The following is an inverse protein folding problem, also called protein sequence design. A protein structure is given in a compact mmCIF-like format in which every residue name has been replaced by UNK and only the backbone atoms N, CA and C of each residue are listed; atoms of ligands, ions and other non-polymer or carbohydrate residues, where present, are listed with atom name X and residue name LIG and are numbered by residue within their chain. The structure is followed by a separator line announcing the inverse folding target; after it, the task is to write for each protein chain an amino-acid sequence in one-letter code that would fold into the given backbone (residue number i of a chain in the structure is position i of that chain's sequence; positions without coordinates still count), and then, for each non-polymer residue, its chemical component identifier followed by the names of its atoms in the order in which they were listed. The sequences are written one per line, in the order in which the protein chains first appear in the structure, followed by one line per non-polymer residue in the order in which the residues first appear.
data_IF_051365646958
#
_entry.id   IF_051365646958
#
_cell.length_a   1.000
_cell.length_b   1.000
_cell.length_c   1.000
_cell.angle_alpha   90.00
_cell.angle_beta   90.00
_cell.angle_gamma   90.00
#
_symmetry.space_group_name_H-M   'P 1'
#
loop_
_entity.id
_entity.type
_entity.pdbx_description
1 polymer ?
#
# COMPACT_ATOMS: atom_id res chain seq x y z
N UNK A 1 11.75 2.32 16.68
CA UNK A 1 10.95 1.44 15.65
C UNK A 1 9.13 1.78 16.56
N UNK A 2 9.51 1.47 17.21
CA UNK A 2 7.81 1.54 17.67
C UNK A 2 6.58 2.67 17.25
N UNK A 3 7.08 3.77 17.18
CA UNK A 3 6.33 4.54 16.21
C UNK A 3 6.35 4.33 14.80
N UNK A 4 7.02 3.56 13.98
CA UNK A 4 7.27 3.28 12.91
C UNK A 4 5.93 1.87 12.73
N UNK A 5 6.20 1.17 13.36
CA UNK A 5 5.08 0.19 13.21
C UNK A 5 4.03 0.59 13.76
N UNK A 6 3.47 1.13 14.66
CA UNK A 6 2.05 1.93 15.00
C UNK A 6 1.41 2.45 13.82
N UNK A 7 2.20 3.10 13.00
CA UNK A 7 1.94 4.37 11.97
C UNK A 7 1.89 3.34 10.54
N UNK A 8 2.59 2.26 10.30
CA UNK A 8 2.25 1.50 9.13
C UNK A 8 0.79 0.26 9.48
N UNK A 9 1.04 0.64 10.96
CA UNK A 9 -0.50 -1.05 11.18
C UNK A 9 -1.87 0.23 10.80
N UNK A 10 -1.51 1.33 11.31
CA UNK A 10 -2.51 1.96 11.31
C UNK A 10 -3.22 2.63 10.03
N UNK A 11 -2.24 2.87 9.01
CA UNK A 11 -1.93 2.62 7.66
C UNK A 11 -2.72 1.94 6.25
N UNK A 12 -2.14 0.78 7.22
CA UNK A 12 -2.64 -0.77 6.53
C UNK A 12 -3.97 -0.81 7.01
N UNK A 13 -4.62 -0.81 8.25
CA UNK A 13 -6.04 -0.86 8.11
C UNK A 13 -6.51 0.22 7.60
N UNK A 14 -6.37 1.20 7.12
CA UNK A 14 -7.62 2.45 6.46
C UNK A 14 -7.00 1.98 5.49
N UNK A 15 -6.45 1.74 4.62
CA UNK A 15 -6.15 1.40 3.15
C UNK A 15 -7.25 0.02 2.89
N UNK A 16 -6.63 -0.89 3.83
CA UNK A 16 -7.58 -2.26 3.58
C UNK A 16 -9.02 -2.07 3.67
N UNK A 17 -9.31 -0.94 5.07
CA UNK A 17 -11.25 -0.61 4.47
C UNK A 17 -11.38 -0.25 3.69
N UNK A 18 -10.71 0.70 2.74
CA UNK A 18 -11.16 1.92 1.30
C UNK A 18 -10.73 0.82 0.67
N UNK A 19 -9.55 0.19 0.35
CA UNK A 19 -9.28 -0.75 -0.85
C UNK A 19 -10.72 -1.66 -0.65
N UNK A 20 -10.91 -2.46 0.19
CA UNK A 20 -12.26 -3.57 0.16
C UNK A 20 -13.68 -2.39 0.00
N UNK A 21 -13.59 -1.72 0.48
CA UNK A 21 -14.66 -0.77 0.31
C UNK A 21 -15.27 -0.61 -1.91
N UNK A 22 -14.01 -0.10 -1.71
CA UNK A 22 -13.89 -0.02 -3.13
C UNK A 22 -13.70 -1.57 -4.45
N UNK A 23 -13.44 -2.20 -3.89
CA UNK A 23 -13.59 -3.62 -4.27
C UNK A 23 -14.74 -3.97 -3.91
N UNK A 24 -15.41 -3.65 -3.38
CA UNK A 24 -17.10 -4.44 -3.30
C UNK A 24 -17.81 -3.27 -3.98
N UNK A 25 -18.45 -2.11 -3.66
CA UNK A 25 -18.84 -1.61 -5.12
C UNK A 25 -18.23 -1.11 -6.05
N UNK A 26 -17.33 -1.84 -6.58
CA UNK A 26 -17.08 -2.75 -8.32
C UNK A 26 -17.48 -3.81 -8.29
N UNK A 27 -17.90 -5.20 -7.09
CA UNK A 27 -18.41 -6.27 -7.23
C UNK A 27 -19.87 -6.23 -7.13
N UNK A 28 -20.35 -4.92 -6.43
CA UNK A 28 -22.05 -5.11 -6.28
C UNK A 28 -23.13 -4.76 -7.38
N UNK A 29 -21.79 -4.48 -8.87
CA UNK A 29 -22.19 -4.20 -10.36
C UNK A 29 -22.38 -5.78 -10.67
N UNK A 30 -22.05 -6.64 -10.02
CA UNK A 30 -21.80 -7.98 -10.48
C UNK A 30 -22.86 -9.33 -9.69
N UNK A 31 -23.78 -9.47 -9.51
CA UNK A 31 -24.89 -10.29 -8.67
C UNK A 31 -24.15 -11.41 -7.91
N UNK A 32 -23.55 -12.10 -9.14
CA UNK A 32 -22.94 -13.59 -8.48
C UNK A 32 -21.89 -13.70 -7.32
N UNK A 33 -22.44 -13.52 -6.39
CA UNK A 33 -21.82 -14.17 -4.98
C UNK A 33 -20.74 -12.81 -4.61
N UNK A 34 -21.22 -13.01 -2.78
CA UNK A 34 -21.30 -11.94 -1.85
C UNK A 34 -19.80 -12.93 -1.63
N UNK A 35 -19.98 -13.94 -1.19
CA UNK A 35 -19.12 -15.32 -0.94
C UNK A 35 -18.21 -14.99 -1.82
N UNK A 36 -17.81 -14.53 -3.25
CA UNK A 36 -16.77 -14.54 -4.02
C UNK A 36 -15.55 -13.10 -3.29
N UNK A 37 -16.39 -12.00 -3.32
CA UNK A 37 -15.83 -10.95 -2.45
C UNK A 37 -15.40 -10.78 -1.25
N UNK A 38 -15.91 -11.86 -0.68
CA UNK A 38 -15.07 -11.96 0.88
C UNK A 38 -13.67 -12.86 0.81
N UNK A 39 -13.88 -13.76 -0.16
CA UNK A 39 -12.90 -14.37 -0.81
C UNK A 39 -11.59 -13.93 -1.83
N UNK A 40 -12.50 -12.83 -2.08
CA UNK A 40 -11.44 -11.85 -2.78
C UNK A 40 -10.27 -10.88 -2.10
N UNK A 41 -11.33 -10.29 -1.03
CA UNK A 41 -11.02 -9.82 -0.45
C UNK A 41 -9.94 -9.84 1.23
N UNK A 42 -10.06 -10.62 1.42
CA UNK A 42 -9.19 -11.50 2.34
C UNK A 42 -7.72 -12.27 1.58
N UNK A 43 -8.04 -12.69 0.53
CA UNK A 43 -6.98 -13.81 -0.10
C UNK A 43 -6.18 -12.57 -1.16
N UNK A 44 -6.56 -11.67 -1.60
CA UNK A 44 -6.10 -10.65 -2.27
C UNK A 44 -5.69 -9.37 -1.39
N UNK A 45 -6.65 -8.84 -1.16
CA UNK A 45 -6.53 -7.36 -0.70
C UNK A 45 -5.56 -7.13 0.24
N UNK A 46 -5.46 -8.00 1.17
CA UNK A 46 -4.95 -7.80 2.53
C UNK A 46 -3.64 -8.51 2.09
N UNK A 47 -2.83 -9.47 1.08
CA UNK A 47 -1.67 -9.82 0.92
C UNK A 47 -1.20 -8.71 0.17
N UNK A 48 -1.73 -8.23 -0.84
CA UNK A 48 -1.45 -7.14 -1.50
C UNK A 48 -0.97 -5.47 -1.18
N UNK A 49 -1.83 -5.18 -0.18
CA UNK A 49 -1.42 -4.10 0.41
C UNK A 49 -0.37 -4.27 1.54
N UNK A 50 0.10 -5.76 1.92
CA UNK A 50 0.93 -5.84 2.51
C UNK A 50 2.34 -5.63 2.03
N UNK A 51 1.85 -6.48 0.83
CA UNK A 51 3.40 -6.48 0.02
C UNK A 51 3.68 -4.71 -0.79
N UNK A 52 2.89 -4.52 -1.20
CA UNK A 52 2.53 -3.21 -2.17
C UNK A 52 2.69 -1.84 -0.85
N UNK A 53 2.34 -2.08 -0.15
CA UNK A 53 2.57 -0.98 1.04
C UNK A 53 3.39 -1.41 2.14
N UNK A 54 3.46 -2.15 2.92
CA UNK A 54 4.54 -2.31 4.44
C UNK A 54 5.78 -3.04 4.14
N UNK A 55 5.68 -3.55 2.80
CA UNK A 55 7.45 -4.05 2.58
C UNK A 55 8.03 -2.61 2.21
N UNK A 56 7.55 -1.87 1.39
CA UNK A 56 8.79 -1.20 0.34
C UNK A 56 8.92 0.05 1.09
N UNK A 57 8.16 0.34 2.51
CA UNK A 57 7.84 1.00 3.43
C UNK A 57 8.99 0.47 4.70
N UNK A 58 9.24 -0.47 4.65
CA UNK A 58 10.22 -1.08 5.62
C UNK A 58 11.36 -0.80 4.98
N UNK A 59 11.67 -1.65 3.56
CA UNK A 59 12.82 -1.58 2.96
C UNK A 59 12.93 0.10 2.84
N UNK A 60 12.31 0.68 2.39
CA UNK A 60 12.53 2.18 2.38
C UNK A 60 13.20 2.56 3.76
N UNK A 61 12.99 2.07 4.87
CA UNK A 61 12.78 2.94 6.36
C UNK A 61 14.52 2.20 7.18
N UNK A 62 14.70 0.81 6.23
CA UNK A 62 15.70 0.11 6.60
C UNK A 62 17.36 0.59 5.69
N UNK A 63 16.90 1.26 4.80
CA UNK A 63 17.76 1.69 3.71
C UNK A 63 18.18 3.38 3.87
N UNK A 64 17.11 4.14 4.30
CA UNK A 64 17.37 5.18 4.65
C UNK A 64 18.18 5.61 6.34
N UNK A 65 17.91 4.61 6.58
CA UNK A 65 19.06 4.80 7.87
C UNK A 65 20.49 4.49 7.46
N UNK A 66 21.16 3.66 6.57
CA UNK A 66 21.85 2.94 6.49
C UNK A 66 22.66 3.79 5.24
N UNK A 67 22.12 4.11 4.07
CA UNK A 67 22.67 4.45 2.71
C UNK A 67 22.29 6.53 2.63
N UNK A 68 21.35 6.63 2.63
CA UNK A 68 21.14 7.78 2.17
C UNK A 68 20.29 9.14 3.34
N UNK A 69 20.83 9.78 3.81
CA UNK A 69 20.78 10.50 4.74
C UNK A 69 20.46 12.10 3.91
N UNK A 70 21.37 12.35 3.35
CA UNK A 70 20.75 13.65 2.56
C UNK A 70 20.05 13.76 1.05
N UNK A 71 19.86 12.76 0.88
CA UNK A 71 19.20 12.62 -0.69
C UNK A 71 17.65 12.76 -0.07
N UNK A 72 16.82 13.68 -1.75
CA UNK A 72 15.21 13.31 -0.91
C UNK A 72 14.40 12.16 -1.08
N UNK A 73 13.65 12.14 0.61
CA UNK A 73 13.24 10.93 1.06
C UNK A 73 12.22 10.62 -0.28
N UNK A 74 11.55 11.74 -0.27
CA UNK A 74 10.65 11.24 -1.57
C UNK A 74 10.75 10.78 -2.71
N UNK A 75 12.11 10.74 -3.05
CA UNK A 75 12.40 10.53 -4.65
C UNK A 75 12.40 8.98 -4.15
N UNK A 76 13.40 8.76 -2.94
CA UNK A 76 13.93 7.66 -3.11
C UNK A 76 12.93 6.30 -2.59
N UNK A 77 11.76 6.98 -1.77
CA UNK A 77 10.29 6.12 -1.36
C UNK A 77 9.80 6.10 -2.72
N UNK A 78 9.40 6.39 -3.76
CA UNK A 78 9.05 6.62 -5.13
C UNK A 78 9.70 5.76 -5.82
N UNK A 79 10.93 5.76 -5.94
CA UNK A 79 11.55 4.32 -6.30
C UNK A 79 11.10 3.42 -6.35
N UNK A 80 11.29 2.86 -4.32
CA UNK A 80 11.03 1.66 -4.15
C UNK A 80 9.57 1.40 -4.15
N UNK A 81 8.58 2.06 -3.97
CA UNK A 81 7.22 2.05 -4.47
C UNK A 81 7.20 1.16 -5.72
N UNK A 82 7.33 2.43 -7.23
CA UNK A 82 7.67 2.48 -8.52
C UNK A 82 8.02 0.46 -8.96
N UNK A 83 8.99 0.10 -8.18
CA UNK A 83 10.43 -1.02 -8.27
C UNK A 83 9.28 -1.60 -7.50
N UNK A 84 8.02 -1.82 -6.97
CA UNK A 84 7.64 -2.78 -6.10
C UNK A 84 6.40 -3.12 -6.84
N UNK A 85 5.81 -2.45 -7.57
CA UNK A 85 4.95 -2.25 -8.52
C UNK A 85 4.67 -2.94 -9.73
N UNK A 86 5.97 -2.56 -10.42
CA UNK A 86 6.80 -3.00 -11.71
C UNK A 86 6.85 -4.85 -10.89
N UNK A 87 7.56 -5.07 -9.77
CA UNK A 87 7.84 -6.27 -9.96
C UNK A 87 6.47 -7.31 -9.85
N UNK A 88 5.31 -6.47 -9.44
CA UNK A 88 4.56 -6.92 -9.01
C UNK A 88 3.54 -7.63 -10.11
N UNK A 89 3.39 -6.66 -11.04
CA UNK A 89 2.77 -6.38 -12.58
C UNK A 89 3.37 -7.81 -13.34
N UNK A 90 4.75 -7.62 -13.13
CA UNK A 90 5.63 -9.13 -13.65
C UNK A 90 4.78 -10.62 -12.93
N UNK A 91 4.67 -10.58 -11.90
CA UNK A 91 4.62 -11.47 -10.89
C UNK A 91 2.68 -12.06 -11.16
N UNK A 92 2.09 -10.89 -10.91
CA UNK A 92 0.67 -11.50 -11.62
C UNK A 92 0.26 -11.94 -12.62
N UNK A 93 0.83 -11.49 -13.25
CA UNK A 93 0.07 -11.39 -15.14
C UNK A 93 -0.95 -10.13 -15.08
N UNK A 94 -0.50 -9.63 -16.67
CA UNK A 94 -1.77 -8.24 -16.93
C UNK A 94 -2.97 -8.12 -16.83
N UNK A 95 -3.14 -8.70 -15.41
CA UNK A 95 -4.56 -8.49 -14.96
C UNK A 95 -4.94 -6.94 -14.50
N UNK A 96 -5.51 -6.06 -16.01
CA UNK A 96 -5.93 -4.65 -15.58
C UNK A 96 -6.23 -4.20 -14.29
N UNK A 97 -7.57 -5.19 -14.57
CA UNK A 97 -8.77 -4.96 -12.98
C UNK A 97 -7.14 -4.73 -11.12
N UNK A 98 -6.54 -6.31 -11.58
CA UNK A 98 -5.63 -6.16 -10.20
C UNK A 98 -4.61 -5.15 -10.31
N UNK A 99 -3.98 -4.64 -11.50
CA UNK A 99 -3.21 -3.76 -11.29
C UNK A 99 -3.80 -2.30 -10.74
N UNK A 100 -5.14 -1.96 -11.56
CA UNK A 100 -5.85 -0.80 -10.94
C UNK A 100 -5.82 -0.39 -9.66
N UNK A 101 -6.60 -1.97 -8.92
CA UNK A 101 -6.45 -2.36 -7.08
C UNK A 101 -5.19 -1.85 -6.76
N UNK A 102 -4.09 -2.57 -7.45
CA UNK A 102 -2.51 -2.31 -6.60
C UNK A 102 -1.76 -1.11 -6.78
N UNK A 103 -2.36 0.00 -7.91
CA UNK A 103 -2.37 1.13 -8.27
C UNK A 103 -2.54 2.14 -7.08
N UNK A 104 -3.93 1.72 -6.84
CA UNK A 104 -5.18 2.97 -6.12
C UNK A 104 -4.44 2.20 -4.53
N UNK A 105 -4.57 1.12 -3.79
CA UNK A 105 -3.79 0.81 -3.11
C UNK A 105 -2.25 1.37 -2.60
N UNK A 106 -1.67 1.10 -3.11
CA UNK A 106 -0.14 1.77 -2.97
C UNK A 106 -0.08 3.52 -3.11
N UNK A 107 -0.77 3.79 -3.89
CA UNK A 107 -1.11 5.30 -4.15
C UNK A 107 -1.60 6.10 -2.93
N UNK A 108 -2.75 5.21 -2.11
CA UNK A 108 -2.89 5.43 -0.91
C UNK A 108 -2.06 5.36 0.06
N UNK A 109 -1.89 4.66 0.46
CA UNK A 109 -0.46 3.78 0.94
C UNK A 109 0.81 4.84 1.35
N UNK A 110 1.10 5.07 0.36
CA UNK A 110 2.05 6.08 -0.15
C UNK A 110 1.74 7.83 0.89
N UNK A 111 0.53 7.94 0.41
CA UNK A 111 -0.09 9.39 0.72
C UNK A 111 -0.01 9.87 1.69
N UNK A 112 -0.95 8.53 2.99
CA UNK A 112 -0.75 8.61 4.22
C UNK A 112 0.33 8.46 4.75
N UNK A 113 1.34 7.54 4.62
CA UNK A 113 2.30 7.69 5.12
C UNK A 113 3.20 8.93 5.45
N UNK A 114 3.09 9.96 3.84
CA UNK A 114 3.64 11.12 4.18
C UNK A 114 2.89 12.12 4.88
N UNK A 115 1.44 11.80 4.79
CA UNK A 115 0.62 12.67 5.66
C UNK A 115 1.17 12.56 7.02
N UNK A 116 0.74 11.62 7.41
CA UNK A 116 1.03 11.11 8.67
C UNK A 116 2.43 11.56 9.53
N UNK A 117 3.79 11.33 8.47
CA UNK A 117 4.67 11.93 8.68
C UNK A 117 5.13 13.29 8.83
N UNK A 118 4.03 14.23 8.02
CA UNK A 118 4.55 15.53 8.48
C UNK A 118 3.79 16.20 9.44
N UNK A 119 2.58 15.81 9.46
CA UNK A 119 1.58 15.96 11.04
C UNK A 119 2.16 15.25 11.87
N UNK A 120 2.98 14.47 12.32
CA UNK A 120 4.02 13.84 13.11
C UNK A 120 4.67 15.04 13.77
N UNK A 121 5.46 15.72 12.78
CA UNK A 121 6.77 16.77 12.74
C UNK A 121 6.19 18.15 12.81
N UNK A 122 4.52 18.23 12.49
CA UNK A 122 4.41 19.99 13.16
C UNK A 122 3.66 20.11 14.46
N UNK A 123 3.63 18.81 15.24
CA UNK A 123 3.06 18.66 16.61
C UNK A 123 4.46 18.56 17.57
N UNK A 124 5.24 18.45 17.48
CA UNK A 124 6.67 18.65 18.03
C UNK A 124 7.52 19.81 17.32
#
# INVERSE_FOLDING_TARGET
MKHFLIRNFIIYFIVSIITSITVGITFTEYPSSKSSMIVFTSLYVFPFIFILGLIPNLIYELLSKKTFPKFNRIIIKSIIYVSSLITFYFIIGKSFYILSFAILAASLYFLLDEWLRKWNKKTH
#
